data_IF_943412035467
#
_entry.id   IF_943412035467
#
_cell.length_a   1.000
_cell.length_b   1.000
_cell.length_c   1.000
_cell.angle_alpha   90.00
_cell.angle_beta   90.00
_cell.angle_gamma   90.00
#
_symmetry.space_group_name_H-M   'P 1'
#
loop_
_entity.id
_entity.type
_entity.pdbx_description
1 polymer ?
#
# COMPACT_ATOMS: atom_id res chain seq x y z
N UNK A 1 12.35 4.58 -18.18
CA UNK A 1 13.22 3.57 -17.40
C UNK A 1 12.69 3.40 -16.19
N UNK A 2 11.87 2.31 -15.96
CA UNK A 2 11.76 1.86 -14.76
C UNK A 2 13.24 1.51 -14.30
N UNK A 3 13.42 2.20 -12.68
CA UNK A 3 14.42 1.66 -12.32
C UNK A 3 14.26 0.05 -11.50
N UNK A 4 15.05 -0.55 -11.40
CA UNK A 4 15.72 -2.24 -11.12
C UNK A 4 14.78 -1.83 -9.45
N UNK A 5 14.25 -2.82 -8.82
CA UNK A 5 12.87 -2.01 -7.25
C UNK A 5 13.75 -2.51 -6.64
N UNK A 6 14.52 -2.09 -6.14
CA UNK A 6 15.91 -1.96 -5.04
C UNK A 6 15.81 -2.25 -3.38
N UNK A 7 14.40 -2.09 -3.23
CA UNK A 7 14.47 -2.44 -1.84
C UNK A 7 12.93 -3.48 -1.50
N UNK A 8 12.18 -3.55 -2.57
CA UNK A 8 11.29 -4.73 -2.54
C UNK A 8 11.55 -5.99 -2.00
N UNK A 9 13.05 -6.82 -1.68
CA UNK A 9 13.65 -7.63 -0.91
C UNK A 9 13.18 -7.57 0.55
N UNK A 10 13.71 -6.06 0.85
CA UNK A 10 13.86 -5.52 2.30
C UNK A 10 12.84 -4.97 2.73
N UNK A 11 11.83 -4.53 2.04
CA UNK A 11 10.38 -4.62 2.27
C UNK A 11 9.44 -5.48 2.74
N UNK A 12 9.57 -6.84 1.49
CA UNK A 12 9.09 -7.94 2.09
C UNK A 12 9.45 -8.45 3.36
N UNK A 13 10.76 -8.73 3.88
CA UNK A 13 11.27 -9.03 5.00
C UNK A 13 10.94 -8.48 6.07
N UNK A 14 10.94 -6.93 5.79
CA UNK A 14 10.44 -5.92 6.92
C UNK A 14 9.19 -6.34 7.60
N UNK A 15 8.14 -6.40 6.53
CA UNK A 15 7.00 -6.92 6.52
C UNK A 15 6.35 -8.37 7.82
N UNK A 16 6.98 -9.24 6.96
CA UNK A 16 7.17 -10.37 7.42
C UNK A 16 7.81 -10.66 8.92
N UNK A 17 8.56 -10.27 9.07
CA UNK A 17 9.36 -10.03 10.37
C UNK A 17 8.35 -9.08 11.68
N UNK A 18 7.73 -7.74 11.20
CA UNK A 18 6.89 -6.78 11.65
C UNK A 18 5.39 -6.52 11.63
N UNK A 19 5.10 -6.64 10.68
CA UNK A 19 3.89 -6.27 10.62
C UNK A 19 2.97 -7.96 10.66
N UNK A 20 3.07 -8.92 9.64
CA UNK A 20 2.39 -10.06 9.76
C UNK A 20 2.09 -10.38 10.80
N UNK A 21 3.26 -10.75 12.17
CA UNK A 21 2.73 -10.99 13.64
C UNK A 21 2.07 -10.17 14.42
N UNK A 22 1.68 -8.98 13.41
CA UNK A 22 0.73 -8.28 14.55
C UNK A 22 -0.97 -7.68 13.43
N UNK A 23 -1.18 -8.29 12.75
CA UNK A 23 -2.52 -7.89 12.05
C UNK A 23 -3.22 -9.59 11.83
N UNK A 24 -3.59 -9.89 12.57
CA UNK A 24 -3.94 -11.23 12.11
C UNK A 24 -5.20 -10.83 11.52
N UNK A 25 -6.04 -9.82 10.42
CA UNK A 25 -7.48 -9.54 10.64
C UNK A 25 -7.19 -9.69 8.91
N UNK A 26 -8.60 -10.64 8.26
CA UNK A 26 -8.75 -11.00 7.16
C UNK A 26 -9.86 -10.20 6.73
N UNK A 27 -9.73 -9.34 5.40
CA UNK A 27 -10.82 -8.99 4.80
C UNK A 27 -11.22 -10.26 3.79
N UNK A 28 -12.58 -10.38 3.84
CA UNK A 28 -13.60 -11.16 2.92
C UNK A 28 -13.30 -10.10 1.49
N UNK A 29 -12.97 -11.06 0.29
CA UNK A 29 -13.17 -10.28 -1.09
C UNK A 29 -14.83 -9.27 -1.18
N UNK A 30 -15.54 -9.64 -0.82
CA UNK A 30 -16.81 -8.84 -0.89
C UNK A 30 -16.98 -7.58 0.06
N UNK A 31 -16.01 -7.40 0.78
CA UNK A 31 -16.17 -6.33 1.68
C UNK A 31 -15.11 -5.41 1.03
N UNK A 32 -14.04 -6.07 0.06
CA UNK A 32 -12.34 -5.49 -0.07
C UNK A 32 -12.95 -3.74 -0.73
N UNK A 33 -13.94 -3.99 -1.76
CA UNK A 33 -13.90 -2.81 -3.00
C UNK A 33 -14.40 -1.98 -2.14
N UNK A 34 -15.30 -1.77 -0.69
CA UNK A 34 -16.12 -0.84 0.05
C UNK A 34 -14.89 -0.29 1.30
N UNK A 35 -14.01 -0.95 1.63
CA UNK A 35 -12.88 -0.56 2.37
C UNK A 35 -11.81 -0.28 1.47
N UNK A 36 -11.67 -0.25 0.17
CA UNK A 36 -11.11 0.65 -0.85
C UNK A 36 -11.59 1.76 -1.20
N UNK A 37 -12.74 1.91 -1.19
CA UNK A 37 -13.76 2.94 -1.70
C UNK A 37 -13.66 4.30 -0.48
N UNK A 38 -14.05 3.37 0.75
CA UNK A 38 -13.79 4.61 2.06
C UNK A 38 -12.43 4.89 2.17
N UNK A 39 -11.24 4.28 1.99
CA UNK A 39 -9.70 4.85 2.36
C UNK A 39 -9.58 5.55 1.21
N UNK A 40 -10.05 5.62 0.06
CA UNK A 40 -9.94 6.61 -1.13
C UNK A 40 -10.32 7.94 -0.71
N UNK A 41 -11.87 7.57 -0.13
CA UNK A 41 -12.60 9.07 -0.11
C UNK A 41 -12.18 10.01 0.87
N UNK A 42 -11.85 8.96 1.93
CA UNK A 42 -11.52 9.34 3.10
C UNK A 42 -9.73 10.53 2.92
N UNK A 43 -9.15 9.74 1.66
CA UNK A 43 -7.71 10.62 1.32
C UNK A 43 -8.53 12.13 0.24
N UNK A 44 -9.35 12.04 -0.30
CA UNK A 44 -10.21 13.79 -0.83
C UNK A 44 -10.11 12.42 -1.96
N UNK A 45 -9.62 11.54 -2.97
CA UNK A 45 -9.51 11.10 -3.95
C UNK A 45 -10.80 11.04 -4.55
N UNK A 46 -10.37 10.88 -5.96
CA UNK A 46 -11.68 10.27 -6.73
C UNK A 46 -11.29 9.31 -7.55
N UNK A 47 -11.94 8.41 -8.03
CA UNK A 47 -12.11 7.18 -8.89
C UNK A 47 -10.52 6.10 -8.30
N UNK A 48 -11.19 5.38 -6.88
CA UNK A 48 -10.15 4.08 -6.27
C UNK A 48 -9.71 3.50 -7.64
N UNK A 49 -9.41 2.39 -7.56
CA UNK A 49 -8.94 1.15 -8.11
C UNK A 49 -9.71 0.18 -8.22
N UNK A 50 -10.30 -0.31 -9.20
CA UNK A 50 -11.38 -1.36 -8.82
C UNK A 50 -10.74 -2.58 -8.44
N UNK A 51 -11.48 -3.46 -7.24
CA UNK A 51 -10.77 -4.57 -6.76
C UNK A 51 -11.62 -5.75 -7.66
N UNK A 52 -10.53 -6.86 -8.29
CA UNK A 52 -10.71 -7.82 -8.84
C UNK A 52 -10.19 -9.44 -7.97
N UNK A 53 -10.83 -10.48 -8.81
CA UNK A 53 -10.24 -11.32 -7.90
C UNK A 53 -8.99 -11.73 -8.75
N UNK A 54 -7.88 -12.80 -7.91
CA UNK A 54 -6.66 -13.02 -8.08
C UNK A 54 -6.91 -14.20 -9.44
N UNK A 55 -6.56 -14.41 -10.49
CA UNK A 55 -6.38 -15.21 -11.31
C UNK A 55 -5.77 -16.46 -10.31
N UNK A 56 -6.74 -17.77 -10.61
CA UNK A 56 -6.51 -19.05 -10.17
C UNK A 56 -4.90 -19.59 -10.57
N UNK A 57 -4.52 -18.98 -11.17
CA UNK A 57 -3.09 -19.92 -12.29
C UNK A 57 -2.52 -19.07 -11.46
N UNK A 58 -2.45 -17.95 -10.29
CA UNK A 58 -1.14 -17.18 -9.43
C UNK A 58 -1.15 -18.13 -8.19
N UNK A 59 0.01 -18.49 -8.32
CA UNK A 59 0.60 -19.81 -7.61
C UNK A 59 1.36 -19.10 -6.48
N UNK A 60 2.16 -17.92 -6.68
CA UNK A 60 3.38 -17.43 -5.89
C UNK A 60 2.63 -15.99 -5.37
N UNK A 61 1.61 -15.24 -5.56
CA UNK A 61 1.44 -13.97 -5.44
C UNK A 61 0.32 -13.65 -4.63
N UNK A 62 0.28 -13.49 -3.48
CA UNK A 62 -0.71 -12.84 -2.61
C UNK A 62 -1.58 -12.25 -2.81
N UNK A 63 -1.27 -11.16 -3.50
CA UNK A 63 -2.22 -9.54 -4.54
C UNK A 63 -1.81 -9.08 -5.85
N UNK A 64 -1.89 -8.19 -6.79
CA UNK A 64 -1.19 -7.43 -7.16
C UNK A 64 -2.03 -5.85 -7.19
N UNK A 65 -1.43 -5.33 -7.31
CA UNK A 65 -1.98 -3.62 -7.44
C UNK A 65 -1.60 -2.67 -8.31
N UNK A 66 -1.93 -2.03 -9.16
CA UNK A 66 -1.61 -0.83 -9.88
C UNK A 66 -2.87 0.27 -9.97
N UNK A 67 -2.28 1.48 -10.23
CA UNK A 67 -3.51 2.67 -10.16
C UNK A 67 -4.71 2.35 -10.41
N UNK A 68 -4.87 1.55 -11.60
CA UNK A 68 -6.76 1.13 -11.80
C UNK A 68 -7.43 -0.44 -11.14
N UNK A 69 -6.37 -1.35 -10.60
CA UNK A 69 -6.57 -2.29 -10.24
C UNK A 69 -6.15 -3.15 -9.17
N UNK A 70 -6.63 -3.73 -8.11
CA UNK A 70 -6.13 -4.34 -6.89
C UNK A 70 -6.63 -5.84 -7.04
N UNK A 71 -6.07 -6.80 -7.39
CA UNK A 71 -6.25 -8.02 -7.34
C UNK A 71 -6.13 -8.95 -6.08
N UNK A 72 -6.66 -9.41 -5.94
CA UNK A 72 -7.51 -10.06 -3.77
C UNK A 72 -8.01 -11.93 -4.41
N UNK A 73 -7.41 -12.17 -3.81
CA UNK A 73 -8.10 -13.85 -3.24
C UNK A 73 -9.41 -13.24 -2.51
N UNK A 74 -9.80 -14.93 -2.26
CA UNK A 74 -11.27 -14.91 -1.48
C UNK A 74 -11.35 -13.93 0.01
N UNK A 75 -9.82 -13.95 0.51
CA UNK A 75 -9.80 -13.62 1.61
C UNK A 75 -7.88 -13.52 1.69
N UNK A 76 -8.10 -11.86 2.03
CA UNK A 76 -6.64 -11.08 2.01
C UNK A 76 -6.38 -10.56 3.31
N UNK A 77 -4.98 -11.04 3.72
CA UNK A 77 -4.64 -9.75 5.30
C UNK A 77 -5.02 -8.23 4.97
N UNK A 78 -5.42 -7.61 5.92
CA UNK A 78 -5.74 -6.05 6.05
C UNK A 78 -4.70 -5.35 5.11
N UNK A 79 -3.07 -5.86 6.09
CA UNK A 79 -1.57 -5.20 5.76
C UNK A 79 -1.63 -5.52 4.37
N UNK A 80 -2.00 -6.24 3.62
CA UNK A 80 -1.62 -6.91 2.40
C UNK A 80 -2.77 -6.14 1.48
N UNK A 81 -3.80 -5.54 1.86
CA UNK A 81 -4.74 -4.87 0.85
C UNK A 81 -4.07 -3.69 1.14
N UNK A 82 -3.62 -2.65 1.92
CA UNK A 82 -2.97 -1.38 2.51
C UNK A 82 -1.57 -1.60 1.11
N UNK A 83 -0.87 -2.38 1.61
CA UNK A 83 0.06 -2.56 0.97
C UNK A 83 0.07 -2.32 -0.78
N UNK A 84 -1.07 -3.15 -1.50
CA UNK A 84 -1.46 -3.16 -2.91
C UNK A 84 -2.32 -1.47 -3.28
N UNK A 85 -2.78 -0.98 -2.01
CA UNK A 85 -3.64 0.20 -2.05
C UNK A 85 -2.15 1.67 -2.12
N UNK A 86 -1.31 0.98 -0.91
CA UNK A 86 -0.25 1.80 -1.72
C UNK A 86 0.52 1.60 -3.19
N UNK A 87 0.48 0.62 -3.61
CA UNK A 87 1.15 0.75 -5.05
C UNK A 87 0.47 1.42 -6.08
N UNK A 88 -1.22 1.44 -5.52
CA UNK A 88 -2.34 2.20 -5.81
C UNK A 88 -1.65 4.28 -6.29
N UNK A 89 -1.79 3.83 -5.16
CA UNK A 89 -1.35 5.32 -4.58
C UNK A 89 -0.65 6.27 -5.34
N UNK A 90 0.93 5.21 -5.75
CA UNK A 90 2.35 5.46 -5.66
C UNK A 90 2.47 4.90 -7.88
N UNK A 91 1.28 4.75 -8.00
CA UNK A 91 1.72 4.45 -9.14
C UNK A 91 0.71 5.56 -10.05
N UNK A 92 0.62 5.68 -11.49
CA UNK A 92 -0.01 6.39 -12.29
C UNK A 92 -0.62 5.40 -13.33
N UNK A 93 -1.69 6.20 -14.27
CA UNK A 93 -2.29 5.53 -15.10
C UNK A 93 -1.47 5.07 -16.41
N UNK A 94 -0.55 6.14 -16.93
CA UNK A 94 0.49 5.21 -18.10
C UNK A 94 1.74 4.69 -18.01
N UNK A 95 1.78 3.81 -16.21
CA UNK A 95 1.91 2.74 -15.57
C UNK A 95 3.87 3.30 -15.29
N UNK A 96 3.91 4.89 -14.62
CA UNK A 96 5.19 4.95 -13.76
C UNK A 96 4.20 4.44 -12.57
N UNK A 97 5.92 4.49 -11.59
CA UNK A 97 5.56 4.13 -10.59
C UNK A 97 6.46 3.84 -9.15
N UNK A 98 6.31 4.37 -8.20
CA UNK A 98 7.43 4.51 -7.22
C UNK A 98 8.07 2.99 -6.76
N UNK A 99 7.38 1.63 -7.62
CA UNK A 99 7.38 0.37 -6.59
C UNK A 99 7.80 0.15 -5.39
N UNK A 100 9.16 -0.39 -4.54
CA UNK A 100 8.53 -0.04 -2.98
C UNK A 100 9.79 0.84 -2.76
N UNK A 101 9.99 2.24 -3.81
CA UNK A 101 10.48 3.13 -3.44
C UNK A 101 10.45 4.11 -2.36
N UNK A 102 11.11 5.01 -1.62
CA UNK A 102 10.55 5.60 -0.52
C UNK A 102 9.68 6.17 -0.29
N UNK A 103 8.68 6.64 -1.34
CA UNK A 103 7.21 7.26 -1.32
C UNK A 103 6.33 6.34 -1.03
N UNK A 104 6.53 4.87 -1.64
CA UNK A 104 5.26 3.85 -1.70
C UNK A 104 5.54 3.42 -0.07
N UNK A 105 6.87 3.48 0.61
CA UNK A 105 7.41 2.85 2.12
C UNK A 105 6.60 4.01 2.60
N UNK A 106 6.17 5.42 3.08
CA UNK A 106 6.10 6.39 3.24
C UNK A 106 4.25 6.44 3.26
N UNK A 107 3.59 6.47 1.89
CA UNK A 107 2.43 6.03 2.25
C UNK A 107 2.06 4.27 2.93
N UNK A 108 2.53 3.47 2.32
CA UNK A 108 2.35 2.53 3.31
C UNK A 108 2.30 2.43 4.85
N UNK A 109 3.40 3.12 5.23
CA UNK A 109 3.57 3.24 6.74
C UNK A 109 2.25 4.00 7.47
N UNK A 110 1.89 5.15 6.55
CA UNK A 110 0.64 5.91 7.11
C UNK A 110 -0.33 5.41 7.00
N UNK A 111 -0.61 4.36 6.08
CA UNK A 111 -1.53 3.73 6.13
C UNK A 111 -1.66 2.75 7.32
N UNK A 112 -0.40 1.97 7.50
CA UNK A 112 -0.95 1.16 8.24
C UNK A 112 -0.74 2.01 9.69
N UNK A 113 -0.53 3.18 10.31
CA UNK A 113 -0.71 3.73 11.29
C UNK A 113 -2.23 4.36 11.38
N UNK A 114 -2.65 4.68 10.30
CA UNK A 114 -3.51 5.14 10.54
C UNK A 114 -4.93 3.91 10.39
N UNK A 115 -4.95 2.73 9.50
CA UNK A 115 -6.10 1.83 10.16
C UNK A 115 -5.83 0.94 10.72
N UNK A 116 -4.17 0.41 10.46
CA UNK A 116 -4.63 -0.58 11.61
C UNK A 116 -3.44 -0.33 13.26
N UNK A 117 -3.47 1.00 13.37
CA UNK A 117 -3.37 1.35 14.64
C UNK A 117 -1.80 0.96 14.94
N UNK A 118 -1.02 0.97 14.16
CA UNK A 118 0.31 0.61 14.67
C UNK A 118 1.33 1.64 15.14
N UNK A 119 1.71 1.46 15.99
CA UNK A 119 2.92 2.66 16.75
C UNK A 119 3.83 3.35 15.76
N UNK A 120 3.79 4.51 14.97
CA UNK A 120 4.52 5.01 13.85
C UNK A 120 5.75 5.19 14.47
N UNK A 121 6.23 5.64 15.95
CA UNK A 121 7.69 5.77 16.22
C UNK A 121 8.56 4.32 16.15
N UNK A 122 7.79 3.23 16.32
CA UNK A 122 8.39 1.54 16.39
C UNK A 122 8.61 1.57 14.89
N UNK A 123 7.29 1.76 13.70
CA UNK A 123 7.28 1.41 12.32
C UNK A 123 8.42 2.05 11.74
N UNK A 124 8.91 3.39 11.99
CA UNK A 124 9.87 3.89 11.51
C UNK A 124 11.12 3.36 12.14
N UNK A 125 11.28 2.97 13.44
CA UNK A 125 12.82 2.80 13.58
C UNK A 125 13.12 1.41 13.41
N UNK A 126 12.06 0.51 13.31
CA UNK A 126 12.12 -1.18 12.40
C UNK A 126 12.80 -0.64 11.14
N UNK A 127 12.13 -0.09 10.04
CA UNK A 127 12.24 0.14 8.74
C UNK A 127 13.94 1.02 8.75
N UNK A 128 14.48 1.82 9.35
CA UNK A 128 15.63 2.10 10.01
C UNK A 128 16.68 1.00 9.69
N UNK A 129 16.26 0.32 10.83
CA UNK A 129 16.95 -1.12 11.27
C UNK A 129 17.06 -2.02 9.78
N UNK A 130 16.04 -1.88 9.30
CA UNK A 130 15.97 -2.69 7.32
C UNK A 130 16.37 -2.18 6.90
N UNK A 131 17.19 -1.20 6.78
CA UNK A 131 17.48 -0.28 5.92
C UNK A 131 16.64 -0.04 4.75
N UNK A 132 15.32 0.37 4.55
CA UNK A 132 14.05 0.68 4.08
C UNK A 132 14.27 1.99 4.18
N UNK A 133 14.11 2.94 2.96
CA UNK A 133 14.12 4.33 2.77
C UNK A 133 12.59 4.64 2.70
N UNK A 134 12.42 5.54 3.24
CA UNK A 134 11.14 6.27 3.68
C UNK A 134 11.10 7.65 3.57
N UNK A 135 9.84 8.13 2.89
CA UNK A 135 9.49 9.46 2.82
C UNK A 135 8.18 9.99 3.86
N UNK A 136 8.22 10.10 5.07
CA UNK A 136 7.06 10.06 5.45
C UNK A 136 6.59 11.49 5.10
N UNK A 137 6.88 12.32 3.98
CA UNK A 137 6.36 13.49 3.33
C UNK A 137 5.29 12.86 1.99
N UNK A 138 5.26 11.84 1.87
CA UNK A 138 4.73 11.18 0.82
C UNK A 138 3.26 11.55 0.35
N UNK A 139 2.84 11.48 -0.45
CA UNK A 139 1.65 12.26 -1.05
C UNK A 139 1.06 11.02 -2.57
N UNK A 140 0.29 11.11 -2.59
CA UNK A 140 -0.29 10.17 -3.78
C UNK A 140 0.41 10.63 -5.51
N UNK A 141 1.25 9.80 -6.00
CA UNK A 141 1.92 10.71 -7.23
C UNK A 141 0.96 11.05 -8.02
N UNK A 142 -0.15 10.97 -8.38
CA UNK A 142 -1.48 11.62 -9.54
C UNK A 142 -1.89 12.98 -8.55
N UNK A 143 -1.75 13.26 -7.26
CA UNK A 143 -2.46 14.95 -6.73
C UNK A 143 -1.45 15.70 -7.03
N UNK A 144 -1.76 16.77 -8.00
CA UNK A 144 -1.29 17.97 -7.32
C UNK A 144 -1.08 18.64 -6.77
N UNK A 145 -0.18 18.76 -5.47
CA UNK A 145 0.56 19.77 -4.63
C UNK A 145 -0.64 20.43 -4.02
N UNK A 146 -1.16 21.65 -4.34
CA UNK A 146 -2.12 22.24 -3.72
C UNK A 146 -3.56 22.21 -3.24
N UNK A 147 -3.80 20.68 -3.41
CA UNK A 147 -5.05 20.36 -2.73
C UNK A 147 -5.13 19.43 -1.39
N UNK A 148 -3.93 18.66 -1.36
CA UNK A 148 -3.73 17.54 -0.40
C UNK A 148 -2.91 18.30 0.78
N UNK A 149 -2.80 19.70 1.27
CA UNK A 149 -2.67 19.76 2.48
C UNK A 149 -3.31 20.13 3.32
N UNK A 150 -4.30 20.45 3.34
CA UNK A 150 -5.44 20.60 4.22
C UNK A 150 -6.27 19.88 4.97
N UNK A 151 -5.74 18.47 4.66
CA UNK A 151 -6.60 17.17 5.33
C UNK A 151 -5.60 16.32 6.48
N UNK A 152 -4.45 16.17 6.56
CA UNK A 152 -3.69 15.87 7.36
C UNK A 152 -3.24 16.58 8.84
#
# INVERSE_FOLDING_TARGET
MTGRDEQRSRVYAWEDEMVVPRDPSLIAYGAAQGMVDAIWSELGLRYPPRVEPLPKQATTRMADGSRLTLRLPAQTPSWCLLHELAHALTSTHDGHSDQHGPVFAGIYVQLLVRYLRLPQPWLLATLESADVQVDMRAQPLFVDTAAFQAQL
#
